data_IF_396894200314
#
_entry.id   IF_396894200314
#
_cell.length_a   1.000
_cell.length_b   1.000
_cell.length_c   1.000
_cell.angle_alpha   90.00
_cell.angle_beta   90.00
_cell.angle_gamma   90.00
#
_symmetry.space_group_name_H-M   'P 1'
#
loop_
_entity.id
_entity.type
_entity.pdbx_description
1 polymer ?
#
# COMPACT_ATOMS: atom_id res chain seq x y z
N UNK A 1 -14.25 10.97 -22.44
CA UNK A 1 -13.75 9.99 -23.46
C UNK A 1 -13.42 8.75 -22.20
N UNK A 2 -14.64 7.82 -21.68
CA UNK A 2 -14.32 6.75 -20.88
C UNK A 2 -14.92 5.58 -20.39
N UNK A 3 -14.79 4.08 -21.49
CA UNK A 3 -15.86 2.86 -21.54
C UNK A 3 -15.36 2.40 -22.13
N UNK A 4 -15.16 2.34 -23.80
CA UNK A 4 -15.02 1.56 -24.52
C UNK A 4 -14.42 0.59 -25.13
N UNK A 5 -12.77 0.80 -24.79
CA UNK A 5 -12.03 -0.37 -24.89
C UNK A 5 -10.55 0.13 -24.33
N UNK A 6 -9.83 -1.20 -23.98
CA UNK A 6 -8.84 -1.07 -22.84
C UNK A 6 -7.63 -0.21 -24.30
N UNK A 7 -6.69 0.12 -23.35
CA UNK A 7 -5.60 1.13 -24.23
C UNK A 7 -4.67 0.68 -24.93
N UNK A 8 -4.55 -0.85 -24.39
CA UNK A 8 -3.86 -1.83 -25.79
C UNK A 8 -4.80 -1.76 -26.92
N UNK A 9 -5.84 -2.13 -26.88
CA UNK A 9 -6.95 -2.07 -27.91
C UNK A 9 -6.69 -0.63 -28.86
N UNK A 10 -6.48 0.59 -28.17
CA UNK A 10 -7.07 2.06 -28.80
C UNK A 10 -5.20 2.33 -29.45
N UNK A 11 -4.05 1.59 -28.44
CA UNK A 11 -2.83 1.81 -29.15
C UNK A 11 -2.45 0.97 -30.18
N UNK A 12 -2.80 -0.53 -30.59
CA UNK A 12 -3.22 -1.20 -31.60
C UNK A 12 -3.87 -0.46 -32.86
N UNK A 13 -5.31 -0.21 -32.58
CA UNK A 13 -6.02 1.03 -33.65
C UNK A 13 -5.05 1.84 -34.36
N UNK A 14 -4.61 2.74 -33.40
CA UNK A 14 -3.67 3.59 -33.60
C UNK A 14 -2.51 3.43 -34.64
N UNK A 15 -1.58 2.05 -34.10
CA UNK A 15 -0.64 1.54 -35.05
C UNK A 15 -1.14 1.44 -36.28
N UNK A 16 -2.62 0.70 -36.27
CA UNK A 16 -3.01 -0.20 -37.51
C UNK A 16 -3.09 1.16 -38.97
N UNK A 17 -3.77 2.41 -38.06
CA UNK A 17 -4.36 3.09 -38.71
C UNK A 17 -2.74 4.34 -39.38
N UNK A 18 -1.44 3.97 -39.14
CA UNK A 18 -0.26 4.59 -39.51
C UNK A 18 0.43 3.58 -40.68
N UNK A 19 0.10 2.24 -40.20
CA UNK A 19 0.53 1.39 -41.14
C UNK A 19 -0.37 1.10 -42.57
N UNK A 20 -1.48 2.04 -42.46
CA UNK A 20 -2.07 1.84 -43.58
C UNK A 20 -3.50 3.26 -43.43
N UNK A 21 -3.14 4.26 -43.77
CA UNK A 21 -3.78 5.76 -43.27
C UNK A 21 -4.69 6.07 -44.37
N UNK A 22 -4.66 5.41 -45.28
CA UNK A 22 -5.99 5.06 -46.61
C UNK A 22 -7.28 4.23 -46.02
N UNK A 23 -7.43 3.73 -44.77
CA UNK A 23 -8.64 3.39 -44.11
C UNK A 23 -9.39 4.67 -43.83
N UNK A 24 -10.72 4.19 -43.54
CA UNK A 24 -11.83 5.07 -43.69
C UNK A 24 -11.70 4.57 -42.04
N UNK A 25 -12.41 5.74 -40.85
CA UNK A 25 -13.09 5.41 -39.78
C UNK A 25 -13.74 4.14 -39.72
N UNK A 26 -15.02 4.16 -40.09
CA UNK A 26 -15.59 2.85 -40.87
C UNK A 26 -14.94 1.46 -40.62
N UNK A 27 -13.93 1.45 -40.97
CA UNK A 27 -13.19 -0.01 -41.50
C UNK A 27 -12.17 -0.11 -40.51
N UNK A 28 -11.18 1.26 -39.60
CA UNK A 28 -10.94 0.60 -38.79
C UNK A 28 -12.05 0.49 -37.53
N UNK A 29 -13.18 0.49 -37.22
CA UNK A 29 -14.00 0.00 -36.50
C UNK A 29 -14.25 -0.77 -36.82
N UNK A 30 -14.34 -1.94 -37.91
CA UNK A 30 -14.77 -3.10 -38.79
C UNK A 30 -13.71 -4.13 -38.28
N UNK A 31 -12.48 -3.65 -38.86
CA UNK A 31 -11.21 -4.00 -38.07
C UNK A 31 -11.08 -4.47 -36.95
N UNK A 32 -11.35 -3.44 -36.30
CA UNK A 32 -10.82 -3.46 -34.64
C UNK A 32 -11.89 -4.65 -34.08
N UNK A 33 -13.38 -4.38 -34.55
CA UNK A 33 -14.24 -5.55 -34.05
C UNK A 33 -13.88 -7.01 -34.27
N UNK A 34 -13.26 -7.19 -35.50
CA UNK A 34 -12.86 -8.68 -35.76
C UNK A 34 -11.86 -9.11 -35.03
N UNK A 35 -10.35 -8.26 -34.94
CA UNK A 35 -9.31 -8.15 -34.44
C UNK A 35 -9.20 -8.30 -33.21
N UNK A 36 -10.32 -7.54 -32.29
CA UNK A 36 -10.58 -8.10 -30.77
C UNK A 36 -11.64 -8.22 -30.32
N UNK A 37 -12.60 -9.18 -31.00
CA UNK A 37 -13.30 -10.07 -30.92
C UNK A 37 -14.52 -9.36 -29.86
N UNK A 38 -14.74 -7.88 -30.35
CA UNK A 38 -16.04 -6.83 -30.03
C UNK A 38 -17.06 -7.15 -30.35
N UNK A 39 -18.05 -7.12 -28.96
CA UNK A 39 -19.26 -7.66 -29.32
C UNK A 39 -19.98 -6.60 -30.36
N UNK A 40 -19.43 -5.38 -30.18
CA UNK A 40 -19.68 -4.34 -31.01
C UNK A 40 -18.82 -3.53 -31.49
N UNK A 41 -18.59 -3.27 -32.86
CA UNK A 41 -17.96 -2.23 -33.48
C UNK A 41 -17.85 -0.71 -32.74
N UNK A 42 -16.54 -0.31 -32.61
CA UNK A 42 -16.97 1.01 -31.97
C UNK A 42 -17.35 1.87 -32.88
N UNK A 43 -18.12 3.13 -32.39
CA UNK A 43 -18.80 3.93 -32.75
C UNK A 43 -17.59 4.59 -34.11
N UNK A 44 -18.02 5.19 -34.80
CA UNK A 44 -17.29 6.38 -35.77
C UNK A 44 -16.30 7.68 -35.00
N UNK A 45 -17.43 8.05 -34.13
CA UNK A 45 -16.72 9.16 -33.26
C UNK A 45 -15.82 8.88 -32.22
N UNK A 46 -15.57 7.77 -32.12
CA UNK A 46 -15.04 6.96 -31.22
C UNK A 46 -13.90 6.52 -31.29
N UNK A 47 -13.72 6.13 -32.96
CA UNK A 47 -12.61 6.08 -33.78
C UNK A 47 -11.79 7.36 -33.96
N UNK A 48 -12.62 8.51 -34.41
CA UNK A 48 -12.01 9.76 -34.32
C UNK A 48 -11.45 10.28 -33.19
N UNK A 49 -11.88 10.41 -31.93
CA UNK A 49 -11.56 10.51 -30.99
C UNK A 49 -9.89 9.79 -30.15
N UNK A 50 -10.29 8.83 -30.86
CA UNK A 50 -8.64 7.65 -30.43
C UNK A 50 -8.07 8.58 -31.43
N UNK A 51 -7.88 8.90 -32.69
CA UNK A 51 -7.07 8.93 -32.99
C UNK A 51 -6.76 10.77 -33.27
N UNK A 52 -7.49 11.63 -32.90
CA UNK A 52 -6.82 13.30 -32.13
C UNK A 52 -6.36 13.08 -31.49
N UNK A 53 -6.61 11.98 -30.54
CA UNK A 53 -5.39 11.50 -28.92
C UNK A 53 -4.60 11.02 -29.20
N UNK A 54 -3.93 10.11 -30.23
CA UNK A 54 -2.71 9.51 -30.17
C UNK A 54 -1.79 9.61 -30.09
N UNK A 55 -1.22 10.93 -29.58
CA UNK A 55 0.15 11.15 -29.26
C UNK A 55 0.18 11.12 -27.46
N UNK A 56 -0.97 10.90 -26.81
CA UNK A 56 -1.34 11.35 -25.31
C UNK A 56 -1.36 9.30 -25.03
N UNK A 57 -2.36 8.82 -26.09
CA UNK A 57 -2.59 7.25 -25.72
C UNK A 57 -1.51 6.60 -25.73
N UNK A 58 -0.35 6.96 -27.02
CA UNK A 58 0.60 6.22 -26.91
C UNK A 58 1.53 6.13 -26.18
N UNK A 59 1.55 7.51 -24.88
CA UNK A 59 2.65 7.88 -24.14
C UNK A 59 2.73 6.97 -23.37
N UNK A 60 3.77 6.84 -22.50
CA UNK A 60 3.86 5.47 -21.72
C UNK A 60 3.35 5.96 -20.05
N UNK A 61 3.30 7.20 -20.10
CA UNK A 61 2.01 7.81 -18.74
C UNK A 61 0.83 8.06 -18.82
N UNK A 62 -0.18 7.85 -19.72
CA UNK A 62 -1.05 7.43 -20.09
C UNK A 62 -1.60 6.30 -19.57
N UNK A 63 -0.91 4.86 -19.05
CA UNK A 63 -1.53 4.41 -18.14
C UNK A 63 -1.04 2.74 -19.07
N UNK A 64 -1.30 1.91 -18.29
CA UNK A 64 -0.71 0.25 -18.46
C UNK A 64 -1.94 0.26 -19.70
N UNK A 65 -2.04 -0.85 -20.62
CA UNK A 65 -2.66 -1.57 -21.81
C UNK A 65 -4.02 -2.31 -21.09
N UNK A 66 -3.78 -2.63 -19.65
CA UNK A 66 -4.95 -3.49 -19.21
C UNK A 66 -6.23 -2.54 -19.02
N UNK A 67 -5.78 -1.09 -18.68
CA UNK A 67 -6.76 -0.08 -18.04
C UNK A 67 -7.30 0.30 -19.47
N UNK A 68 -8.85 0.60 -18.80
CA UNK A 68 -9.61 1.43 -19.66
C UNK A 68 -9.07 3.07 -19.77
N UNK A 69 -8.92 3.93 -19.00
CA UNK A 69 -9.01 5.13 -18.46
C UNK A 69 -7.41 5.78 -17.83
N UNK A 70 -6.92 6.35 -18.42
CA UNK A 70 -5.72 6.49 -18.05
C UNK A 70 -4.96 6.23 -16.08
N UNK A 71 -4.06 5.98 -16.18
CA UNK A 71 -3.57 6.05 -14.57
C UNK A 71 -3.52 7.38 -13.96
N UNK A 72 -4.53 7.78 -13.20
CA UNK A 72 -4.43 8.90 -12.10
C UNK A 72 -3.63 8.58 -10.77
N UNK A 73 -2.23 8.87 -10.83
CA UNK A 73 -1.66 8.54 -9.84
C UNK A 73 -1.23 10.49 -9.17
N UNK A 74 -1.47 10.28 -7.90
CA UNK A 74 -1.27 11.89 -7.27
C UNK A 74 0.07 11.54 -7.05
N UNK A 75 1.26 10.66 -7.46
CA UNK A 75 2.31 10.49 -7.42
C UNK A 75 3.61 9.59 -8.22
N UNK A 76 3.60 9.71 -9.58
CA UNK A 76 4.03 8.48 -10.20
C UNK A 76 4.97 7.63 -9.27
N UNK A 77 6.38 8.47 -8.83
CA UNK A 77 7.55 8.40 -8.25
C UNK A 77 7.11 7.84 -6.90
N UNK A 78 6.36 8.22 -6.06
CA UNK A 78 5.78 7.32 -4.78
C UNK A 78 5.27 6.06 -4.89
N UNK A 79 4.50 5.28 -6.39
CA UNK A 79 3.98 4.29 -6.84
C UNK A 79 4.92 3.62 -7.33
N UNK A 80 5.94 4.12 -8.32
CA UNK A 80 7.30 3.24 -8.27
C UNK A 80 7.77 2.63 -7.31
N UNK A 81 8.40 3.85 -6.43
CA UNK A 81 8.93 3.19 -5.16
C UNK A 81 8.16 2.31 -4.17
N UNK A 82 6.84 2.20 -4.06
CA UNK A 82 6.27 1.33 -3.32
C UNK A 82 6.39 0.49 -3.87
N UNK A 83 6.32 0.40 -5.31
CA UNK A 83 5.94 -1.04 -5.80
C UNK A 83 7.29 -1.86 -6.17
N UNK A 84 8.27 -0.96 -6.28
CA UNK A 84 9.73 -1.68 -6.36
C UNK A 84 9.78 -2.42 -4.82
N UNK A 85 9.76 -1.62 -3.60
CA UNK A 85 9.63 -1.85 -2.13
C UNK A 85 9.03 -3.05 -1.83
N UNK A 86 7.47 -3.46 -2.42
CA UNK A 86 6.90 -4.31 -2.54
C UNK A 86 7.41 -5.62 -3.42
N UNK A 87 7.92 -5.51 -4.46
CA UNK A 87 8.79 -6.62 -4.77
C UNK A 87 10.13 -7.04 -4.19
N UNK A 88 10.87 -6.18 -3.14
CA UNK A 88 11.86 -6.85 -2.24
C UNK A 88 11.80 -7.58 -0.93
N UNK A 89 10.52 -7.47 -0.29
CA UNK A 89 9.30 -7.59 0.42
C UNK A 89 8.86 -9.18 -0.27
N UNK A 90 8.40 -9.70 -1.31
CA UNK A 90 7.77 -10.69 -1.62
C UNK A 90 8.97 -12.15 -1.37
N UNK A 91 9.57 -12.15 -1.69
CA UNK A 91 10.25 -13.04 -0.96
C UNK A 91 10.71 -13.15 0.34
N UNK A 92 10.54 -12.09 1.36
CA UNK A 92 10.48 -12.02 2.48
C UNK A 92 9.64 -12.47 2.98
N UNK A 93 7.96 -12.28 2.58
CA UNK A 93 6.72 -12.59 2.76
C UNK A 93 6.80 -13.93 2.67
N UNK A 94 7.40 -14.96 3.83
CA UNK A 94 6.58 -15.95 4.11
C UNK A 94 5.84 -16.32 2.95
N UNK A 95 5.24 -17.60 1.98
CA UNK A 95 4.22 -17.77 1.35
C UNK A 95 2.85 -17.71 2.98
N UNK A 96 2.29 -16.61 2.86
CA UNK A 96 0.98 -16.71 3.26
C UNK A 96 -0.15 -17.83 2.73
N UNK A 97 -0.77 -18.84 3.31
CA UNK A 97 -1.54 -19.44 2.47
C UNK A 97 -2.30 -18.63 1.73
N UNK A 98 -2.81 -19.35 0.69
CA UNK A 98 -4.29 -18.71 -0.79
C UNK A 98 -5.04 -17.48 0.33
N UNK A 99 -5.48 -18.32 1.83
CA UNK A 99 -6.61 -17.06 2.85
C UNK A 99 -5.09 -16.63 3.57
N UNK A 100 -5.49 -15.05 3.50
CA UNK A 100 -4.43 -14.23 4.59
C UNK A 100 -5.17 -14.60 6.07
N UNK A 101 -6.45 -15.07 6.47
CA UNK A 101 -6.56 -15.63 7.97
C UNK A 101 -6.56 -16.85 8.02
N UNK A 102 -5.41 -17.65 7.53
CA UNK A 102 -4.44 -18.97 8.10
C UNK A 102 -3.50 -18.92 8.95
N UNK A 103 -3.31 -17.54 9.34
CA UNK A 103 -2.23 -16.79 10.12
C UNK A 103 -2.83 -16.99 11.49
N UNK A 104 -2.11 -17.76 12.64
CA UNK A 104 -2.83 -17.78 13.71
C UNK A 104 -2.62 -16.31 14.72
N UNK A 105 -3.43 -16.38 15.33
CA UNK A 105 -3.54 -15.08 16.27
C UNK A 105 -2.25 -14.57 16.75
N UNK A 106 -1.38 -15.48 17.63
CA UNK A 106 -0.19 -14.97 18.52
C UNK A 106 0.39 -14.74 17.04
N UNK A 107 1.07 -15.19 15.93
CA UNK A 107 1.88 -14.89 14.81
C UNK A 107 1.46 -13.54 14.41
N UNK A 108 -0.03 -13.47 13.93
CA UNK A 108 -0.74 -11.89 13.67
C UNK A 108 -0.29 -10.68 14.63
N UNK A 109 -0.21 -11.32 16.06
CA UNK A 109 -0.26 -10.11 16.76
C UNK A 109 1.20 -9.55 17.18
N UNK A 110 2.16 -10.63 17.07
CA UNK A 110 4.15 -10.87 16.97
C UNK A 110 3.86 -9.47 15.60
N UNK A 111 3.72 -10.12 14.37
CA UNK A 111 3.97 -9.25 13.54
C UNK A 111 3.08 -7.89 13.67
N UNK A 112 2.51 -7.31 14.37
CA UNK A 112 2.00 -6.41 14.06
C UNK A 112 2.52 -5.39 15.32
N UNK A 113 2.84 -5.96 16.53
CA UNK A 113 3.91 -5.43 17.27
C UNK A 113 5.54 -5.21 16.87
N UNK A 114 5.83 -5.86 15.69
CA UNK A 114 7.32 -5.97 14.89
C UNK A 114 7.53 -4.86 13.76
N UNK A 115 6.22 -4.38 13.47
CA UNK A 115 5.29 -3.50 12.06
C UNK A 115 5.86 -2.19 12.56
N UNK A 116 4.75 -2.09 13.95
CA UNK A 116 4.71 -1.00 15.07
C UNK A 116 5.82 -0.64 15.39
N UNK A 117 6.95 -1.45 15.99
CA UNK A 117 7.86 -0.99 16.77
C UNK A 117 8.97 -0.77 15.56
N UNK A 118 8.64 -0.85 14.00
CA UNK A 118 9.51 -0.68 13.35
C UNK A 118 9.73 1.30 12.42
N UNK A 119 7.98 1.09 12.63
CA UNK A 119 7.33 2.06 12.12
C UNK A 119 7.79 3.66 12.97
N UNK A 120 7.85 3.37 14.35
CA UNK A 120 8.09 4.19 15.54
C UNK A 120 9.43 4.77 15.34
N UNK A 121 10.28 3.89 15.03
CA UNK A 121 11.85 4.44 14.14
C UNK A 121 12.12 5.31 13.54
N UNK A 122 10.55 5.93 12.17
CA UNK A 122 10.50 7.24 12.10
C UNK A 122 10.25 8.30 12.71
N UNK A 123 10.96 9.79 12.46
CA UNK A 123 10.61 10.84 13.51
C UNK A 123 9.50 11.26 13.25
N UNK A 124 9.20 11.13 11.64
CA UNK A 124 7.78 11.56 11.18
C UNK A 124 6.66 10.98 11.83
N UNK A 125 6.73 9.85 12.20
CA UNK A 125 5.27 9.29 12.63
C UNK A 125 5.26 9.43 13.87
N UNK A 126 6.69 9.08 14.73
CA UNK A 126 6.37 9.03 16.39
C UNK A 126 5.47 10.82 16.58
N UNK A 127 6.20 12.24 15.95
CA UNK A 127 5.55 12.97 16.25
C UNK A 127 4.17 12.97 15.45
N UNK A 128 3.55 12.17 14.64
CA UNK A 128 1.98 12.10 14.24
C UNK A 128 1.34 11.85 15.45
N UNK A 129 1.65 11.17 16.24
CA UNK A 129 1.03 9.58 17.21
C UNK A 129 1.55 10.82 18.90
N UNK A 130 2.31 11.06 18.84
CA UNK A 130 3.27 11.98 20.18
C UNK A 130 1.69 12.41 20.88
N UNK A 131 0.60 13.51 20.11
CA UNK A 131 -0.34 13.60 21.23
C UNK A 131 -1.57 13.03 21.72
N UNK A 132 -1.79 11.85 21.16
CA UNK A 132 -2.30 10.98 21.42
C UNK A 132 -2.02 10.09 22.55
N UNK A 133 -0.90 10.26 23.42
CA UNK A 133 -0.64 10.38 24.57
C UNK A 133 -0.26 8.21 24.14
N UNK A 134 -0.30 7.73 23.29
CA UNK A 134 -0.25 6.08 22.87
C UNK A 134 1.67 5.86 22.82
N UNK A 135 2.33 6.06 23.97
CA UNK A 135 3.62 5.60 23.98
C UNK A 135 3.95 4.38 24.35
N UNK A 136 4.50 3.73 23.01
CA UNK A 136 4.47 2.24 22.74
C UNK A 136 5.65 1.94 23.88
N UNK A 137 6.78 2.29 25.16
CA UNK A 137 7.14 1.83 25.59
C UNK A 137 6.34 0.14 26.14
N UNK A 138 6.72 -0.92 25.22
CA UNK A 138 6.70 -1.81 26.19
C UNK A 138 6.75 -2.08 27.67
N UNK A 139 6.00 -2.79 27.97
CA UNK A 139 6.43 -2.71 29.87
C UNK A 139 7.74 -3.77 29.30
N UNK A 140 8.51 -2.93 29.64
CA UNK A 140 10.02 -3.85 30.20
C UNK A 140 9.58 -4.50 31.17
N UNK A 141 9.39 -6.10 30.72
CA UNK A 141 9.45 -6.89 32.14
C UNK A 141 11.45 -6.31 32.12
N UNK A 142 11.78 -5.55 32.55
CA UNK A 142 13.02 -5.00 33.53
C UNK A 142 13.14 -4.16 34.36
N UNK A 143 11.88 -4.66 35.36
CA UNK A 143 12.26 -4.51 36.94
C UNK A 143 13.02 -6.14 37.44
N UNK A 144 14.53 -5.49 37.24
CA UNK A 144 14.97 -6.70 38.08
C UNK A 144 16.60 -5.71 38.19
N UNK A 145 16.85 -5.35 39.49
CA UNK A 145 18.02 -5.17 39.83
C UNK A 145 18.05 -3.46 39.89
N UNK A 146 17.95 -3.30 41.63
CA UNK A 146 18.28 -1.89 41.59
C UNK A 146 17.38 -1.06 42.58
N UNK A 147 16.36 -1.66 43.34
CA UNK A 147 16.09 -0.46 44.57
C UNK A 147 16.99 -1.01 45.39
N UNK A 148 17.65 0.34 45.84
CA UNK A 148 18.32 0.22 46.95
C UNK A 148 17.79 -0.46 48.00
N UNK A 149 18.17 -1.09 48.72
CA UNK A 149 18.09 -1.79 49.99
C UNK A 149 18.52 -1.51 51.09
N UNK A 150 18.01 0.19 51.20
CA UNK A 150 18.36 0.62 52.70
C UNK A 150 17.06 0.36 53.65
N UNK A 151 17.63 -0.50 54.62
CA UNK A 151 16.39 -0.65 56.02
C UNK A 151 15.12 -1.07 55.85
N UNK A 152 14.62 -1.95 55.94
CA UNK A 152 13.78 -2.51 55.97
C UNK A 152 13.59 -2.51 57.48
N UNK A 153 14.55 -2.60 58.34
CA UNK A 153 14.95 -3.05 59.98
C UNK A 153 14.50 -1.59 60.84
N UNK A 154 14.61 -0.29 60.27
CA UNK A 154 13.72 1.00 60.39
C UNK A 154 12.70 1.09 61.22
N UNK A 155 11.26 0.44 60.36
CA UNK A 155 9.83 1.06 59.88
C UNK A 155 9.63 -0.57 61.10
N UNK A 156 10.30 -1.76 61.77
CA UNK A 156 9.81 -2.10 62.90
C UNK A 156 10.15 -2.02 63.98
N UNK A 157 11.51 -1.31 64.10
CA UNK A 157 11.85 -1.13 64.99
C UNK A 157 10.87 0.11 65.80
N UNK A 158 10.33 1.04 64.89
CA UNK A 158 9.99 2.44 65.64
C UNK A 158 8.51 1.97 66.39
N UNK A 159 7.83 1.27 65.20
CA UNK A 159 6.57 0.17 66.05
C UNK A 159 6.71 0.05 67.10
N UNK A 160 7.46 -0.71 67.97
CA UNK A 160 7.72 -1.85 68.91
C UNK A 160 8.25 -0.92 70.24
N UNK A 161 9.21 0.52 69.97
CA UNK A 161 9.11 1.10 71.63
C UNK A 161 8.42 2.11 71.93
N UNK A 162 7.36 1.95 71.25
CA UNK A 162 5.87 2.84 71.18
C UNK A 162 4.81 2.20 72.63
N UNK A 163 4.92 0.94 72.96
CA UNK A 163 3.89 0.17 73.59
C UNK A 163 4.31 -0.74 74.75
N UNK A 164 5.56 0.12 75.47
CA UNK A 164 6.42 -0.51 76.65
C UNK A 164 6.48 0.61 77.48
N UNK A 165 5.76 1.65 77.72
CA UNK A 165 6.03 2.80 78.82
C UNK A 165 4.46 3.04 78.93
N UNK A 166 3.63 2.48 79.41
CA UNK A 166 2.53 3.11 80.73
C UNK A 166 1.76 2.13 81.40
N UNK A 167 2.77 1.36 82.51
CA UNK A 167 2.09 1.15 83.77
C UNK A 167 2.47 2.21 84.45
#
# INVERSE_FOLDING_TARGET
MGGWMRIEVKRALIKHNYERPGLSQRELAAWAKVQFKLKNAPAQTTVSDILKHAATIMDEAYGNGKRRKPLRVTSLRLEKCLWAWLQELEPLVKPLGKNPYDIDQLQAMKWSREIWDAMQKQRTIRNCFAHTGICFRGVNEESSGNRDESSVEDIINTSLVDCQITC
#
